data_IF_328782839527
#
_entry.id   IF_328782839527
#
_cell.length_a   1.000
_cell.length_b   1.000
_cell.length_c   1.000
_cell.angle_alpha   90.00
_cell.angle_beta   90.00
_cell.angle_gamma   90.00
#
_symmetry.space_group_name_H-M   'P 1'
#
loop_
_entity.id
_entity.type
_entity.pdbx_description
1 polymer ?
#
# COMPACT_ATOMS: atom_id res chain seq x y z
N UNK A 1 9.98 8.68 -0.97
CA UNK A 1 10.16 7.35 -2.04
C UNK A 1 8.56 7.17 -2.24
N UNK A 2 8.16 7.36 -3.28
CA UNK A 2 6.34 7.02 -3.30
C UNK A 2 5.95 5.76 -3.45
N UNK A 3 6.81 4.84 -3.52
CA UNK A 3 6.65 3.57 -3.14
C UNK A 3 6.79 2.67 -1.85
N UNK A 4 6.10 2.22 -1.13
CA UNK A 4 6.56 1.22 -0.04
C UNK A 4 6.99 0.07 -0.36
N UNK A 5 8.21 -0.10 -1.02
CA UNK A 5 9.13 -1.09 -2.06
C UNK A 5 9.51 -1.84 -1.12
N UNK A 6 9.73 -1.94 0.18
CA UNK A 6 10.24 -2.74 1.72
C UNK A 6 8.67 -3.43 2.04
N UNK A 7 7.94 -3.00 1.97
CA UNK A 7 6.54 -3.15 2.68
C UNK A 7 6.12 -4.70 1.29
N UNK A 8 5.94 -3.88 0.35
CA UNK A 8 6.06 -5.21 -1.20
C UNK A 8 6.78 -5.80 -1.15
N UNK A 9 8.15 -5.85 -1.33
CA UNK A 9 9.24 -6.82 -0.98
C UNK A 9 8.88 -7.46 0.05
N UNK A 10 8.66 -7.05 0.90
CA UNK A 10 8.27 -8.27 2.42
C UNK A 10 7.29 -9.27 2.45
N UNK A 11 6.10 -8.43 1.82
CA UNK A 11 4.89 -9.08 1.19
C UNK A 11 5.21 -10.23 0.36
N UNK A 12 5.57 -10.13 -1.08
CA UNK A 12 5.96 -11.37 -1.57
C UNK A 12 6.86 -12.29 -1.36
N UNK A 13 7.67 -11.66 -0.35
CA UNK A 13 8.33 -13.00 0.07
C UNK A 13 8.06 -13.80 1.33
N UNK A 14 6.84 -12.83 1.80
CA UNK A 14 6.04 -14.34 2.88
C UNK A 14 4.92 -14.72 2.01
N UNK A 15 3.99 -14.15 0.98
CA UNK A 15 3.67 -14.82 0.05
C UNK A 15 4.50 -15.91 -0.42
N UNK A 16 5.27 -15.96 -1.21
CA UNK A 16 6.16 -16.70 -1.31
C UNK A 16 6.42 -18.18 -0.82
N UNK A 17 7.30 -17.43 0.91
CA UNK A 17 6.83 -18.61 1.79
C UNK A 17 6.18 -19.41 2.19
N UNK A 18 4.85 -19.16 1.72
CA UNK A 18 3.71 -19.52 2.48
C UNK A 18 3.02 -20.54 1.48
N UNK A 19 3.48 -19.95 0.12
CA UNK A 19 3.18 -20.93 -0.97
C UNK A 19 3.95 -22.13 -0.91
N UNK A 20 5.56 -21.67 -0.80
CA UNK A 20 6.04 -23.12 -0.55
C UNK A 20 5.87 -24.01 0.49
N UNK A 21 5.76 -23.37 1.92
CA UNK A 21 5.45 -24.22 2.98
C UNK A 21 4.65 -25.06 2.58
N UNK A 22 3.52 -24.35 1.95
CA UNK A 22 2.03 -25.55 1.45
C UNK A 22 2.50 -26.82 0.35
N UNK A 23 2.90 -25.79 -0.36
CA UNK A 23 4.06 -27.11 -1.16
C UNK A 23 4.44 -27.73 -0.86
N UNK A 24 5.68 -28.01 0.12
CA UNK A 24 5.99 -29.09 1.15
C UNK A 24 5.18 -29.68 1.68
N UNK A 25 4.30 -29.12 2.39
CA UNK A 25 3.28 -29.98 3.62
C UNK A 25 2.54 -30.92 2.17
N UNK A 26 2.17 -30.61 0.75
CA UNK A 26 1.62 -31.32 0.69
C UNK A 26 2.41 -32.49 -0.22
N UNK A 27 3.81 -32.61 -0.40
CA UNK A 27 4.61 -33.37 -0.80
C UNK A 27 5.15 -34.04 0.48
N UNK A 28 5.74 -33.86 1.26
CA UNK A 28 6.30 -34.11 2.49
C UNK A 28 5.71 -34.23 4.06
N UNK A 29 4.37 -33.68 4.15
CA UNK A 29 3.80 -33.82 5.22
C UNK A 29 4.02 -32.80 6.36
N UNK A 30 3.61 -32.68 7.54
CA UNK A 30 4.06 -31.90 8.20
C UNK A 30 3.57 -30.59 8.37
N UNK A 31 4.68 -29.60 9.44
CA UNK A 31 4.07 -28.34 9.19
C UNK A 31 5.13 -27.46 9.35
N UNK A 32 4.92 -26.17 8.80
CA UNK A 32 6.47 -25.50 8.33
C UNK A 32 6.06 -24.16 8.76
N UNK A 33 7.26 -23.42 9.22
CA UNK A 33 7.05 -21.48 9.72
C UNK A 33 8.13 -21.01 8.54
N UNK A 34 7.63 -19.77 8.06
CA UNK A 34 7.94 -19.04 7.20
C UNK A 34 8.07 -17.97 8.32
N UNK A 35 9.50 -17.41 8.25
CA UNK A 35 9.75 -16.04 8.55
C UNK A 35 10.25 -14.66 7.99
N UNK A 36 9.46 -13.76 8.02
CA UNK A 36 10.26 -12.67 7.10
C UNK A 36 10.26 -11.84 8.05
N UNK A 37 11.88 -10.66 7.52
CA UNK A 37 12.16 -9.70 8.21
C UNK A 37 12.38 -8.36 7.63
N UNK A 38 11.16 -7.25 7.63
CA UNK A 38 11.59 -6.10 7.19
C UNK A 38 13.41 -5.54 7.00
N UNK A 39 13.91 -5.53 8.03
CA UNK A 39 14.94 -4.93 8.47
C UNK A 39 16.12 -5.56 7.28
N UNK A 40 15.76 -7.24 7.26
CA UNK A 40 16.70 -8.16 6.43
C UNK A 40 16.63 -7.92 5.10
N UNK A 41 15.32 -8.17 4.71
CA UNK A 41 14.51 -7.37 3.55
C UNK A 41 14.80 -5.89 2.96
N UNK A 42 14.97 -4.71 3.87
CA UNK A 42 15.12 -3.55 3.60
C UNK A 42 17.38 -3.79 3.14
N UNK A 43 18.05 -4.24 3.88
CA UNK A 43 19.39 -5.01 4.16
C UNK A 43 19.72 -5.35 2.71
N UNK A 44 18.93 -6.28 1.86
CA UNK A 44 18.75 -7.23 0.90
C UNK A 44 18.74 -6.12 -0.28
N UNK A 45 17.30 -4.96 -0.47
CA UNK A 45 17.20 -4.00 -1.16
C UNK A 45 18.74 -3.08 -1.26
N UNK A 46 18.69 -2.57 -0.39
CA UNK A 46 20.18 -1.61 -0.17
C UNK A 46 21.63 -2.58 -1.16
N UNK A 47 21.62 -3.79 -1.13
CA UNK A 47 22.29 -4.64 -1.83
C UNK A 47 21.91 -4.70 -3.15
N UNK A 48 21.40 -4.56 -3.57
CA UNK A 48 20.99 -4.53 -5.74
C UNK A 48 21.66 -3.30 -6.21
N UNK A 49 22.16 -2.29 -5.77
CA UNK A 49 22.95 -1.66 -6.20
C UNK A 49 22.06 -0.08 -7.17
N UNK A 50 22.63 0.89 -6.95
CA UNK A 50 21.73 2.06 -7.36
C UNK A 50 22.14 2.01 -8.66
N UNK A 51 21.39 2.60 -9.76
CA UNK A 51 21.26 3.15 -10.99
C UNK A 51 21.66 4.43 -11.15
N UNK A 52 22.99 4.60 -11.51
CA UNK A 52 23.54 6.00 -12.27
C UNK A 52 22.72 6.82 -12.25
N UNK A 53 22.87 8.01 -11.83
CA UNK A 53 22.16 9.31 -11.89
C UNK A 53 20.62 8.77 -11.19
N UNK A 54 19.74 7.67 -10.85
CA UNK A 54 19.09 7.05 -10.52
C UNK A 54 17.93 8.05 -9.71
N UNK A 55 18.73 8.82 -9.70
CA UNK A 55 17.62 10.20 -8.62
C UNK A 55 17.86 11.36 -8.74
N UNK A 56 17.93 11.53 -10.33
CA UNK A 56 18.07 12.79 -10.83
C UNK A 56 17.01 12.84 -11.50
N UNK A 57 15.94 12.44 -11.72
CA UNK A 57 14.45 12.21 -11.99
C UNK A 57 14.19 13.50 -11.50
N UNK A 58 13.04 14.14 -12.56
CA UNK A 58 12.15 15.23 -11.92
C UNK A 58 11.13 15.07 -10.86
N UNK A 59 11.22 15.50 -10.35
CA UNK A 59 10.05 15.40 -8.47
C UNK A 59 8.85 15.49 -9.44
N UNK A 60 7.82 14.50 -9.15
CA UNK A 60 6.37 14.71 -9.94
C UNK A 60 5.85 16.43 -9.07
N UNK A 61 5.17 17.24 -9.53
CA UNK A 61 4.85 17.97 -9.08
C UNK A 61 2.75 17.85 -9.11
N UNK A 62 2.46 18.94 -8.50
CA UNK A 62 0.71 18.34 -7.98
C UNK A 62 0.44 18.35 -9.32
N UNK A 63 0.63 19.59 -10.27
CA UNK A 63 0.01 19.80 -11.56
C UNK A 63 -0.36 18.66 -12.44
N UNK A 64 0.61 17.25 -12.21
CA UNK A 64 1.23 16.16 -12.98
C UNK A 64 0.11 15.17 -12.47
N UNK A 65 -0.52 15.27 -11.62
CA UNK A 65 -1.39 14.65 -10.77
C UNK A 65 -2.86 14.78 -10.40
N UNK A 66 -2.94 16.13 -11.24
CA UNK A 66 -4.96 16.70 -11.19
C UNK A 66 -5.63 15.31 -11.49
N UNK A 67 -5.22 14.50 -12.56
CA UNK A 67 -6.18 13.39 -12.64
C UNK A 67 -6.36 12.44 -11.84
N UNK A 68 -5.11 12.43 -11.00
CA UNK A 68 -5.61 11.06 -9.84
C UNK A 68 -6.17 11.93 -8.73
N UNK A 69 -6.48 12.78 -8.29
CA UNK A 69 -6.80 13.98 -7.19
C UNK A 69 -8.78 14.06 -7.41
N UNK A 70 -9.15 14.18 -6.14
CA UNK A 70 -10.53 14.45 -5.71
C UNK A 70 -10.75 15.65 -4.83
N UNK A 71 -11.53 16.48 -5.35
CA UNK A 71 -11.89 17.06 -3.71
C UNK A 71 -13.56 16.83 -3.17
N UNK A 72 -13.13 17.07 -1.40
CA UNK A 72 -14.55 16.60 -0.64
C UNK A 72 -14.37 17.77 0.52
N UNK A 73 -15.84 18.00 1.03
CA UNK A 73 -15.94 18.90 1.84
C UNK A 73 -15.31 17.83 3.26
N UNK A 74 -14.82 18.80 3.96
CA UNK A 74 -14.52 17.71 5.51
C UNK A 74 -15.03 18.59 6.89
N UNK A 75 -14.86 17.81 7.87
CA UNK A 75 -14.51 18.45 9.13
C UNK A 75 -13.34 19.57 9.28
N UNK A 76 -12.32 19.49 8.24
CA UNK A 76 -11.42 20.21 8.11
C UNK A 76 -11.17 21.61 7.06
N UNK A 77 -12.40 21.16 6.38
CA UNK A 77 -12.84 22.25 5.21
C UNK A 77 -12.58 21.85 3.94
N UNK A 78 -12.51 22.13 2.65
CA UNK A 78 -12.40 21.63 1.78
C UNK A 78 -11.02 20.59 1.44
N UNK A 79 -10.84 19.65 1.17
CA UNK A 79 -9.98 19.03 1.16
C UNK A 79 -9.52 17.87 -0.34
N UNK A 80 -8.19 18.48 -0.84
CA UNK A 80 -7.66 17.74 -2.34
C UNK A 80 -7.18 16.31 -1.68
N UNK A 81 -7.34 15.60 -2.09
CA UNK A 81 -6.84 13.88 -1.50
C UNK A 81 -6.96 13.29 -3.02
N UNK A 82 -5.71 12.32 -3.37
CA UNK A 82 -5.61 11.29 -4.12
C UNK A 82 -6.96 9.95 -4.27
N UNK A 83 -7.67 10.27 -5.29
CA UNK A 83 -8.75 9.50 -5.45
C UNK A 83 -8.34 8.13 -5.42
N UNK A 84 -9.99 6.79 -4.80
CA UNK A 84 -9.66 5.68 -5.32
C UNK A 84 -8.57 5.25 -6.20
N UNK A 85 -7.51 4.31 -6.27
CA UNK A 85 -6.82 3.81 -7.12
C UNK A 85 -8.03 2.63 -7.90
N UNK A 86 -8.48 1.83 -7.34
CA UNK A 86 -9.46 1.07 -7.69
C UNK A 86 -11.43 2.14 -8.55
N UNK A 87 -10.99 1.64 -9.87
CA UNK A 87 -12.28 1.92 -10.81
C UNK A 87 -13.21 0.38 -10.59
N UNK A 88 -13.89 0.41 -10.34
CA UNK A 88 -15.03 -0.49 -10.60
C UNK A 88 -16.33 -0.20 -11.09
N UNK A 89 -16.57 -0.98 -12.39
CA UNK A 89 -17.78 -0.24 -13.56
C UNK A 89 -19.47 -1.05 -12.40
N UNK A 90 -19.28 -1.56 -11.71
CA UNK A 90 -20.72 -2.53 -10.54
C UNK A 90 -20.79 -1.89 -9.16
N UNK A 91 -19.29 -1.88 -9.11
CA UNK A 91 -19.23 -1.92 -7.56
C UNK A 91 -18.09 -0.69 -6.90
N UNK A 92 -18.34 0.89 -7.82
CA UNK A 92 -17.59 1.63 -7.58
C UNK A 92 -17.02 2.33 -6.23
N UNK A 93 -15.45 2.15 -5.80
CA UNK A 93 -14.96 2.45 -4.80
C UNK A 93 -15.45 3.97 -4.38
N UNK A 94 -15.68 3.81 -2.87
CA UNK A 94 -16.02 5.00 -2.42
C UNK A 94 -15.57 5.29 -1.18
N UNK A 95 -15.22 6.69 -0.39
CA UNK A 95 -15.22 6.70 1.20
C UNK A 95 -16.82 7.01 1.17
N UNK A 96 -17.44 6.44 2.68
CA UNK A 96 -18.84 6.90 2.60
C UNK A 96 -19.29 7.84 3.85
N UNK A 97 -17.55 8.07 4.74
CA UNK A 97 -17.63 9.08 4.81
C UNK A 97 -16.59 10.10 5.02
N UNK A 98 -16.41 11.71 5.18
CA UNK A 98 -15.69 12.50 4.80
C UNK A 98 -14.53 12.47 5.63
N UNK A 99 -13.32 12.91 5.64
CA UNK A 99 -12.36 13.30 7.03
C UNK A 99 -12.79 13.98 7.82
N UNK A 100 -13.09 13.49 9.46
CA UNK A 100 -13.46 14.21 10.16
C UNK A 100 -12.58 14.35 11.74
N UNK A 101 -12.54 15.48 12.26
CA UNK A 101 -11.77 15.59 13.68
C UNK A 101 -11.95 14.11 14.37
N UNK A 102 -11.45 13.77 15.68
CA UNK A 102 -11.66 12.56 16.57
C UNK A 102 -13.28 13.60 17.28
N UNK A 103 -13.45 12.33 17.50
CA UNK A 103 -15.13 12.29 18.21
C UNK A 103 -15.95 12.88 17.42
N UNK A 104 -16.16 13.12 16.67
CA UNK A 104 -16.99 14.03 15.13
C UNK A 104 -18.17 13.18 15.11
N UNK A 105 -18.02 11.68 15.66
CA UNK A 105 -19.30 10.84 15.19
C UNK A 105 -19.67 9.90 16.36
N UNK A 106 -20.52 9.33 16.98
CA UNK A 106 -20.92 8.41 17.31
C UNK A 106 -20.28 7.27 17.27
N UNK A 107 -20.27 6.18 18.11
CA UNK A 107 -19.43 4.83 18.10
C UNK A 107 -20.39 3.63 17.56
N UNK A 108 -21.55 4.07 16.18
CA UNK A 108 -22.31 3.40 15.54
C UNK A 108 -22.34 3.16 13.81
N UNK A 109 -21.65 2.37 13.50
CA UNK A 109 -22.36 1.83 11.61
C UNK A 109 -22.38 2.54 10.85
N UNK A 110 -21.97 3.36 9.99
CA UNK A 110 -23.22 4.05 9.08
C UNK A 110 -24.05 3.02 8.12
N UNK A 111 -25.36 3.40 8.24
CA UNK A 111 -26.35 2.63 7.28
C UNK A 111 -25.39 2.41 5.80
#
# INVERSE_FOLDING_TARGET
>A
LPAQALDHAAGYLMAFGAITALTRRCAEGGSWQVRVSLAQTGKWLRQLGRIEHGLSCAETSFDDVQDLLEEQDSGFGRLTAIRHAAQLSETPARWARPSMPLGAHLAAWPE
#
